data_IF_500782759309
#
_entry.id   IF_500782759309
#
_cell.length_a   1.000
_cell.length_b   1.000
_cell.length_c   1.000
_cell.angle_alpha   90.00
_cell.angle_beta   90.00
_cell.angle_gamma   90.00
#
_symmetry.space_group_name_H-M   'P 1'
#
loop_
_entity.id
_entity.type
_entity.pdbx_description
1 polymer ?
#
# COMPACT_ATOMS: atom_id res chain seq x y z
N UNK A 1 -5.90 5.77 -0.79
CA UNK A 1 -6.40 7.43 -1.62
C UNK A 1 -6.87 6.94 -3.23
N UNK A 2 -8.16 7.11 -3.36
CA UNK A 2 -9.05 6.60 -4.36
C UNK A 2 -9.03 8.14 -5.57
N UNK A 3 -9.16 8.21 -6.58
CA UNK A 3 -9.66 9.48 -7.96
C UNK A 3 -10.21 10.69 -7.61
N UNK A 4 -11.42 9.83 -7.10
CA UNK A 4 -12.45 11.13 -6.41
C UNK A 4 -11.85 11.72 -5.02
N UNK A 5 -11.05 10.94 -4.38
CA UNK A 5 -10.38 11.71 -3.26
C UNK A 5 -9.10 12.20 -3.43
N UNK A 6 -8.51 12.58 -4.43
CA UNK A 6 -7.26 13.37 -4.80
C UNK A 6 -8.19 14.24 -5.41
N UNK A 7 -9.31 13.94 -6.17
CA UNK A 7 -9.76 15.08 -7.02
C UNK A 7 -10.56 16.35 -5.83
N UNK A 8 -11.09 15.82 -4.70
CA UNK A 8 -11.95 16.52 -3.46
C UNK A 8 -10.43 17.04 -2.85
N UNK A 9 -9.82 16.71 -2.98
CA UNK A 9 -8.44 17.44 -1.79
C UNK A 9 -7.98 18.34 -2.80
N UNK A 10 -7.91 18.46 -3.69
CA UNK A 10 -7.29 19.69 -4.49
C UNK A 10 -8.75 20.36 -4.82
N UNK A 11 -9.55 20.22 -4.82
CA UNK A 11 -10.46 21.05 -4.26
C UNK A 11 -10.47 22.07 -3.51
N UNK A 12 -10.66 20.89 -2.26
CA UNK A 12 -10.57 21.68 -0.53
C UNK A 12 -9.27 22.53 -0.49
N UNK A 13 -8.23 22.19 -0.80
CA UNK A 13 -7.01 22.84 -0.59
C UNK A 13 -6.81 24.12 -1.15
N UNK A 14 -6.46 23.95 -2.73
CA UNK A 14 -6.53 24.95 -3.83
C UNK A 14 -7.37 25.82 -4.83
N UNK A 15 -9.24 25.14 -4.46
CA UNK A 15 -10.11 25.55 -5.38
C UNK A 15 -10.07 25.15 -6.53
N UNK A 16 -9.19 23.94 -7.08
CA UNK A 16 -9.02 23.41 -8.37
C UNK A 16 -8.65 21.80 -8.13
N UNK A 17 -9.13 20.85 -9.52
CA UNK A 17 -8.51 19.85 -9.28
C UNK A 17 -6.79 20.14 -9.92
N UNK A 18 -6.38 18.60 -9.65
CA UNK A 18 -4.99 18.82 -10.67
C UNK A 18 -3.86 19.85 -9.44
N UNK A 19 -3.95 20.18 -8.25
CA UNK A 19 -3.20 20.78 -8.39
C UNK A 19 -1.93 20.11 -6.95
N UNK A 20 -1.99 19.45 -6.51
CA UNK A 20 -1.22 18.22 -5.29
C UNK A 20 -0.17 17.95 -5.79
N UNK A 21 1.30 18.36 -5.20
CA UNK A 21 2.65 18.11 -5.50
C UNK A 21 2.64 16.86 -6.27
N UNK A 22 2.29 15.39 -5.89
CA UNK A 22 2.05 14.10 -6.85
C UNK A 22 1.15 14.23 -7.96
N UNK A 23 0.48 14.82 -8.31
CA UNK A 23 0.07 15.02 -9.64
C UNK A 23 1.14 15.41 -10.74
N UNK A 24 1.89 16.29 -10.38
CA UNK A 24 2.74 17.34 -11.05
C UNK A 24 3.87 15.96 -11.58
N UNK A 25 3.93 14.46 -11.34
CA UNK A 25 5.14 13.79 -11.54
C UNK A 25 4.45 13.51 -13.15
N UNK A 26 5.74 13.25 -13.65
CA UNK A 26 5.60 12.76 -14.96
C UNK A 26 4.89 11.60 -15.58
N UNK A 27 5.25 10.61 -14.53
CA UNK A 27 4.16 9.35 -14.72
C UNK A 27 3.27 9.05 -13.72
N UNK A 28 2.47 8.20 -14.59
CA UNK A 28 0.68 8.14 -13.70
C UNK A 28 0.11 6.66 -14.34
N UNK A 29 -0.22 6.17 -13.78
CA UNK A 29 -0.68 4.80 -14.22
C UNK A 29 -1.61 4.08 -13.24
N UNK A 30 -2.75 3.23 -13.21
CA UNK A 30 -3.51 2.60 -12.79
C UNK A 30 -3.45 1.58 -11.96
N UNK A 31 -4.15 0.88 -11.12
CA UNK A 31 -3.78 -0.61 -10.89
C UNK A 31 -4.76 -1.03 -10.13
N UNK A 32 -4.64 -2.38 -10.26
CA UNK A 32 -6.02 -3.16 -9.92
C UNK A 32 -5.68 -3.97 -8.10
N UNK A 33 -6.34 -3.36 -7.55
CA UNK A 33 -6.19 -3.34 -6.03
C UNK A 33 -7.20 -4.50 -5.24
N UNK A 34 -7.68 -5.99 -6.39
CA UNK A 34 -8.38 -7.11 -5.58
C UNK A 34 -7.48 -7.72 -4.74
N UNK A 35 -8.10 -8.51 -3.62
CA UNK A 35 -7.22 -9.36 -3.06
C UNK A 35 -7.47 -11.01 -3.81
N UNK A 36 -6.82 -12.11 -2.65
CA UNK A 36 -6.99 -12.96 -3.65
C UNK A 36 -8.14 -13.44 -3.42
N UNK A 37 -8.81 -13.38 -2.73
CA UNK A 37 -10.20 -14.09 -2.53
C UNK A 37 -11.50 -13.08 -2.11
N UNK A 38 -10.89 -11.32 -2.71
CA UNK A 38 -12.06 -10.60 -2.98
C UNK A 38 -11.84 -9.38 -4.12
N UNK A 39 -13.04 -9.30 -4.55
CA UNK A 39 -12.59 -7.84 -5.58
C UNK A 39 -12.38 -6.38 -4.79
N UNK A 40 -12.99 -6.80 -3.37
CA UNK A 40 -12.66 -5.45 -2.68
C UNK A 40 -12.09 -5.75 -1.66
N UNK A 41 -10.59 -4.79 -1.46
CA UNK A 41 -9.53 -5.75 -1.05
C UNK A 41 -9.34 -5.04 0.55
N UNK A 42 -8.93 -5.20 1.44
CA UNK A 42 -8.67 -4.56 2.95
C UNK A 42 -6.99 -3.72 3.03
N UNK A 43 -6.93 -3.12 4.29
CA UNK A 43 -5.60 -2.58 4.08
C UNK A 43 -4.48 -3.77 4.48
N UNK A 44 -4.47 -4.83 4.90
CA UNK A 44 -4.16 -6.20 5.68
C UNK A 44 -3.34 -6.70 3.83
N UNK A 45 -4.32 -7.10 3.19
CA UNK A 45 -4.05 -7.66 1.59
C UNK A 45 -3.30 -6.83 0.69
N UNK A 46 -3.48 -5.61 0.66
CA UNK A 46 -3.38 -3.99 -0.15
C UNK A 46 -1.70 -4.01 0.59
N UNK A 47 -1.65 -3.78 1.78
CA UNK A 47 -0.38 -3.51 2.21
C UNK A 47 0.57 -4.91 1.93
N UNK A 48 0.51 -5.94 1.95
CA UNK A 48 1.02 -6.40 2.03
C UNK A 48 1.35 -6.64 0.49
N UNK A 49 0.62 -6.78 -0.30
CA UNK A 49 0.70 -6.50 -1.47
C UNK A 49 1.66 -5.52 -2.34
N UNK A 50 1.70 -4.88 -1.99
CA UNK A 50 2.68 -3.20 -2.34
C UNK A 50 4.18 -3.56 -1.05
N UNK A 51 3.79 -4.40 0.17
CA UNK A 51 5.48 -4.27 0.65
C UNK A 51 6.31 -5.90 -0.02
N UNK A 52 5.56 -6.79 -0.43
CA UNK A 52 5.98 -7.87 -0.82
C UNK A 52 6.00 -8.65 -2.62
N UNK A 53 5.19 -7.74 -3.28
CA UNK A 53 5.01 -8.07 -4.33
C UNK A 53 4.08 -9.04 -4.81
N UNK A 54 3.25 -9.67 -3.56
CA UNK A 54 2.41 -10.76 -3.76
C UNK A 54 0.69 -10.67 -2.93
N UNK A 55 0.06 -11.11 -3.90
CA UNK A 55 -1.39 -10.91 -3.27
C UNK A 55 -1.71 -11.99 -2.01
N UNK A 56 -2.58 -11.91 -1.40
CA UNK A 56 -2.74 -12.58 0.02
C UNK A 56 -4.51 -12.28 -0.13
N UNK A 57 -4.66 -13.16 0.45
CA UNK A 57 -6.52 -13.23 1.32
C UNK A 57 -6.67 -12.10 2.24
N UNK A 58 -7.88 -11.37 1.88
CA UNK A 58 -8.34 -10.15 3.09
C UNK A 58 -7.99 -10.65 4.34
N UNK A 59 -7.85 -9.69 5.24
CA UNK A 59 -7.11 -9.90 6.56
C UNK A 59 -5.75 -10.72 6.74
N UNK A 60 -4.78 -10.77 6.02
CA UNK A 60 -3.40 -11.66 6.13
C UNK A 60 -2.11 -10.75 5.63
N UNK A 61 -1.88 -10.26 6.53
CA UNK A 61 -0.46 -9.66 6.80
C UNK A 61 1.14 -10.41 6.44
N UNK A 62 1.59 -10.22 5.14
CA UNK A 62 3.13 -10.84 4.78
C UNK A 62 3.10 -12.02 4.47
N UNK A 63 2.23 -13.08 4.95
CA UNK A 63 2.14 -14.34 4.68
C UNK A 63 1.61 -14.81 3.92
N UNK A 64 2.24 -15.92 2.51
CA UNK A 64 1.78 -16.56 1.70
C UNK A 64 0.60 -16.85 1.76
N UNK A 65 -0.55 -16.88 1.94
CA UNK A 65 -2.13 -17.37 2.80
C UNK A 65 -3.06 -16.67 1.21
N UNK A 66 -3.23 -17.67 0.50
CA UNK A 66 -3.74 -18.91 0.25
C UNK A 66 -3.17 -20.18 -0.28
N UNK A 67 -1.65 -19.29 -0.33
CA UNK A 67 -0.53 -20.17 -0.58
C UNK A 67 0.02 -21.32 0.58
N UNK A 68 1.33 -21.55 0.24
CA UNK A 68 1.72 -22.63 1.62
C UNK A 68 1.99 -22.22 3.17
N UNK A 69 1.43 -20.71 2.87
CA UNK A 69 1.50 -20.18 4.13
C UNK A 69 2.96 -19.74 5.15
N UNK A 70 3.82 -19.72 3.93
CA UNK A 70 5.36 -19.04 4.69
C UNK A 70 5.07 -17.85 4.61
N UNK A 71 6.05 -16.94 5.51
CA UNK A 71 6.43 -15.49 5.60
C UNK A 71 7.04 -15.04 4.05
N UNK A 72 6.34 -13.96 3.60
CA UNK A 72 6.88 -13.13 2.45
C UNK A 72 7.81 -11.73 2.66
N UNK A 73 9.00 -12.24 2.80
CA UNK A 73 10.31 -11.02 2.76
C UNK A 73 9.42 -9.42 2.10
N UNK A 74 9.25 -8.49 3.16
CA UNK A 74 8.90 -7.15 2.87
C UNK A 74 10.14 -6.31 1.72
N UNK A 75 9.82 -5.50 1.04
CA UNK A 75 10.71 -4.57 0.47
C UNK A 75 11.79 -4.13 1.90
N UNK A 76 11.15 -3.72 2.70
CA UNK A 76 11.69 -3.12 3.98
C UNK A 76 13.07 -3.93 4.49
N UNK A 77 12.34 -5.50 4.74
CA UNK A 77 13.63 -6.63 5.28
C UNK A 77 14.37 -6.43 4.17
N UNK A 78 14.29 -6.48 2.56
CA UNK A 78 14.98 -7.05 1.44
C UNK A 78 15.76 -5.51 1.67
N UNK A 79 16.13 -4.59 1.97
CA UNK A 79 17.12 -3.28 1.99
C UNK A 79 17.59 -3.41 3.10
N UNK A 80 16.97 -4.09 4.17
CA UNK A 80 17.89 -4.20 5.74
C UNK A 80 18.68 -5.05 5.45
N UNK A 81 18.67 -6.56 4.62
CA UNK A 81 19.79 -7.33 4.31
C UNK A 81 20.34 -7.09 3.71
N UNK A 82 20.40 -5.77 2.65
CA UNK A 82 21.50 -5.15 1.91
C UNK A 82 22.16 -3.46 2.51
N UNK A 83 22.40 -3.84 3.88
CA UNK A 83 22.43 -2.69 4.82
C UNK A 83 22.28 -1.46 4.31
N UNK A 84 20.81 -0.97 3.94
CA UNK A 84 20.14 0.30 4.36
C UNK A 84 19.49 0.61 5.15
N UNK A 85 19.18 1.65 5.29
CA UNK A 85 18.54 1.79 6.37
C UNK A 85 17.06 1.97 5.81
N UNK A 86 16.03 1.72 6.73
CA UNK A 86 14.69 1.54 6.89
C UNK A 86 14.21 2.44 7.59
N UNK A 87 12.77 2.71 7.73
CA UNK A 87 11.42 3.56 8.37
C UNK A 87 10.28 3.51 8.16
N UNK A 88 9.66 3.62 8.87
CA UNK A 88 7.99 3.34 8.70
C UNK A 88 7.55 4.70 9.53
N UNK A 89 6.61 5.61 8.89
CA UNK A 89 6.05 6.35 9.28
C UNK A 89 4.61 6.43 9.13
N UNK A 90 3.62 6.60 9.87
CA UNK A 90 2.27 6.84 9.84
C UNK A 90 1.67 7.58 10.83
N UNK A 91 0.57 7.92 10.97
CA UNK A 91 -0.41 8.66 11.58
C UNK A 91 -1.22 7.99 12.67
N UNK A 92 -1.43 6.34 12.21
CA UNK A 92 -2.35 5.47 13.12
C UNK A 92 -1.66 4.50 13.54
N UNK A 93 -1.81 3.61 14.51
CA UNK A 93 -1.36 3.06 15.16
C UNK A 93 -0.18 1.99 14.44
N UNK A 94 1.07 1.86 15.25
CA UNK A 94 1.91 1.22 14.53
C UNK A 94 1.82 -0.54 14.38
N UNK A 95 0.97 -0.70 14.95
CA UNK A 95 0.37 -2.52 15.03
C UNK A 95 -1.00 -2.02 13.67
N UNK A 96 -1.55 -1.14 13.12
CA UNK A 96 -2.22 -1.14 12.33
C UNK A 96 -2.04 -1.89 10.80
N UNK A 97 -2.77 -2.34 9.42
CA UNK A 97 -2.40 -3.30 9.10
C UNK A 97 -1.34 -2.45 8.12
N UNK A 98 -1.69 -1.19 7.72
CA UNK A 98 -0.58 -0.29 6.80
C UNK A 98 0.90 -0.50 7.39
N UNK A 99 0.90 -0.15 8.61
CA UNK A 99 2.39 0.02 8.87
C UNK A 99 2.95 -1.76 9.47
N UNK A 100 2.08 -2.50 9.41
CA UNK A 100 2.44 -3.59 10.07
C UNK A 100 3.09 -4.77 8.91
N UNK A 101 2.72 -4.13 7.34
CA UNK A 101 2.56 -5.52 6.55
C UNK A 101 4.22 -5.03 5.62
#
# INVERSE_FOLDING_TARGET
MGFEQVKAAGIYEDGSEGTLSFESFPNQAEMTTYAANSSVTDSAAAGTAIATGQKVNCGVISMAYPGDGNELETLLEYFKTKNKSVGLVTTVYVTHATPAA
#
